data_IF_033188292826
#
_entry.id   IF_033188292826
#
_cell.length_a   1.000
_cell.length_b   1.000
_cell.length_c   1.000
_cell.angle_alpha   90.00
_cell.angle_beta   90.00
_cell.angle_gamma   90.00
#
_symmetry.space_group_name_H-M   'P 1'
#
loop_
_entity.id
_entity.type
_entity.pdbx_description
1 polymer ?
#
# COMPACT_ATOMS: atom_id res chain seq x y z
N UNK A 1 17.85 -3.00 4.24
CA UNK A 1 17.75 -3.16 2.73
C UNK A 1 16.42 -1.71 1.98
N UNK A 2 16.12 -0.66 1.87
CA UNK A 2 15.03 0.12 1.41
C UNK A 2 14.55 -0.23 0.04
N UNK A 3 13.34 -0.05 0.01
CA UNK A 3 12.89 0.07 -1.38
C UNK A 3 12.84 1.43 -2.02
N UNK A 4 12.34 1.43 -2.80
CA UNK A 4 12.11 3.37 -3.25
C UNK A 4 10.52 2.67 -3.37
N UNK A 5 9.32 3.94 -2.81
CA UNK A 5 8.45 4.10 -3.59
C UNK A 5 8.47 4.69 -4.59
N UNK A 6 7.53 4.39 -5.53
CA UNK A 6 7.44 4.92 -6.98
C UNK A 6 5.73 5.83 -6.96
N UNK A 7 4.98 6.63 -6.59
CA UNK A 7 4.15 7.25 -6.66
C UNK A 7 3.46 7.56 -8.08
N UNK A 8 2.57 7.01 -8.69
CA UNK A 8 1.68 7.25 -9.72
C UNK A 8 0.94 8.48 -10.11
N UNK A 9 1.12 9.16 -10.95
CA UNK A 9 -0.55 10.44 -10.39
C UNK A 9 -1.89 10.00 -10.45
N UNK A 10 -2.04 8.36 -10.39
CA UNK A 10 -3.47 8.21 -10.48
C UNK A 10 -3.14 7.94 -8.77
N UNK A 11 -2.20 6.83 -8.26
CA UNK A 11 -2.55 6.70 -7.01
C UNK A 11 -2.18 8.05 -5.88
N UNK A 12 -1.38 8.71 -6.39
CA UNK A 12 -1.84 10.21 -5.53
C UNK A 12 -2.84 10.42 -5.60
N UNK A 13 -3.70 10.31 -6.80
CA UNK A 13 -5.43 10.95 -6.83
C UNK A 13 -6.09 10.25 -5.75
N UNK A 14 -5.83 8.87 -5.82
CA UNK A 14 -6.96 8.26 -4.77
C UNK A 14 -6.22 7.84 -3.65
N UNK A 15 -5.23 8.46 -2.97
CA UNK A 15 -4.84 8.73 -1.80
C UNK A 15 -5.10 9.73 -1.28
N UNK A 16 -4.95 10.57 -1.95
CA UNK A 16 -5.79 12.29 -1.48
C UNK A 16 -7.43 12.20 -1.17
N UNK A 17 -7.86 11.29 -2.19
CA UNK A 17 -9.10 11.19 -1.58
C UNK A 17 -9.82 10.29 -0.82
N UNK A 18 -8.83 9.46 -0.59
CA UNK A 18 -9.10 8.57 0.75
C UNK A 18 -8.34 9.01 2.29
N UNK A 19 -7.50 9.65 1.71
CA UNK A 19 -6.72 10.78 3.48
C UNK A 19 -8.50 11.80 3.87
N UNK A 20 -8.87 12.16 2.83
CA UNK A 20 -10.11 13.26 2.84
C UNK A 20 -11.07 12.59 3.50
N UNK A 21 -11.02 10.93 3.71
CA UNK A 21 -12.73 10.40 3.88
C UNK A 21 -11.79 9.83 5.18
N UNK A 22 -10.40 9.87 5.51
CA UNK A 22 -9.93 9.37 6.43
C UNK A 22 -8.62 9.73 7.48
N UNK A 23 -9.29 11.31 8.06
CA UNK A 23 -7.99 12.26 8.26
C UNK A 23 -7.48 11.72 9.47
N UNK A 24 -8.16 10.75 10.53
CA UNK A 24 -8.04 10.46 11.62
C UNK A 24 -6.56 9.14 11.29
N UNK A 25 -6.49 8.82 10.12
CA UNK A 25 -5.87 7.54 9.76
C UNK A 25 -4.62 8.31 8.62
N UNK A 26 -4.22 9.59 8.87
CA UNK A 26 -2.83 9.93 8.20
C UNK A 26 -1.91 9.88 8.65
N UNK A 27 -1.63 10.18 10.22
CA UNK A 27 -0.71 9.87 10.62
C UNK A 27 -0.08 7.88 10.64
N UNK A 28 -0.71 7.09 10.62
CA UNK A 28 -0.88 5.89 10.48
C UNK A 28 -0.54 5.73 9.12
N UNK A 29 -1.11 6.12 7.67
CA UNK A 29 -0.91 6.03 6.92
C UNK A 29 0.50 6.49 6.39
N UNK A 30 1.25 7.71 7.14
CA UNK A 30 2.56 8.02 6.41
C UNK A 30 3.24 6.79 7.48
N UNK A 31 3.08 6.71 8.95
CA UNK A 31 4.43 5.45 9.51
C UNK A 31 4.17 4.07 8.28
N UNK A 32 2.91 3.55 8.07
CA UNK A 32 2.87 2.86 7.00
C UNK A 32 4.02 2.81 5.33
N UNK A 33 3.55 3.78 5.21
CA UNK A 33 4.43 4.05 4.20
C UNK A 33 5.85 3.66 4.37
N UNK A 34 6.96 4.52 5.72
CA UNK A 34 7.81 4.79 5.92
C UNK A 34 8.25 3.02 6.30
N UNK A 35 7.28 2.30 6.62
CA UNK A 35 7.52 1.27 7.48
C UNK A 35 7.62 0.26 6.33
N UNK A 36 7.22 0.17 4.77
CA UNK A 36 6.57 -0.23 4.08
C UNK A 36 8.47 -0.19 3.19
N UNK A 37 9.02 1.21 3.28
CA UNK A 37 10.18 1.53 2.61
C UNK A 37 11.09 1.09 3.58
N UNK A 38 11.02 0.35 4.38
CA UNK A 38 11.91 0.25 5.32
C UNK A 38 12.40 -1.04 5.19
N UNK A 39 10.83 -2.02 5.02
CA UNK A 39 10.80 -3.28 4.83
C UNK A 39 9.63 -3.98 4.88
N UNK A 40 9.24 -4.21 3.62
CA UNK A 40 8.13 -4.47 2.94
C UNK A 40 7.66 -5.98 3.59
N UNK A 41 8.37 -6.62 4.42
CA UNK A 41 8.01 -8.02 4.68
C UNK A 41 8.20 -7.53 6.20
N UNK A 42 7.89 -6.48 6.84
CA UNK A 42 7.60 -6.16 8.73
C UNK A 42 6.32 -6.92 8.86
N UNK A 43 6.30 -7.54 9.81
CA UNK A 43 5.10 -8.51 10.28
C UNK A 43 3.98 -7.67 10.17
N UNK A 44 4.01 -6.41 10.37
CA UNK A 44 2.79 -5.85 10.73
C UNK A 44 1.89 -5.54 9.87
N UNK A 45 2.94 -4.95 8.58
CA UNK A 45 2.67 -5.14 7.63
C UNK A 45 1.44 -6.00 6.59
N UNK A 46 1.78 -7.37 7.14
CA UNK A 46 0.95 -8.37 6.07
C UNK A 46 0.85 -8.68 5.02
N UNK A 47 1.84 -8.26 4.69
CA UNK A 47 2.02 -8.43 2.83
C UNK A 47 1.83 -10.03 2.43
N UNK A 48 0.87 -9.60 1.17
CA UNK A 48 0.29 -10.91 0.90
C UNK A 48 0.00 -10.24 -0.62
N UNK A 49 0.42 -11.62 -1.49
CA UNK A 49 -0.17 -11.39 -2.53
C UNK A 49 -1.58 -11.99 -2.82
N UNK A 50 -2.02 -11.12 -3.84
CA UNK A 50 -3.45 -11.06 -4.55
C UNK A 50 -3.53 -12.53 -5.68
N UNK A 51 -4.86 -12.75 -5.78
CA UNK A 51 -5.10 -13.73 -6.30
C UNK A 51 -6.60 -13.21 -7.23
N UNK A 52 -6.57 -14.12 -8.33
CA UNK A 52 -7.46 -13.91 -9.28
C UNK A 52 -7.29 -12.50 -10.23
N UNK A 53 -8.34 -11.46 -10.42
CA UNK A 53 -8.33 -10.69 -11.44
C UNK A 53 -7.32 -9.73 -10.63
N UNK A 54 -6.48 -9.83 -9.26
CA UNK A 54 -5.16 -9.16 -9.19
C UNK A 54 -3.85 -10.04 -8.90
N UNK A 55 -4.12 -10.97 -9.76
CA UNK A 55 -2.82 -12.03 -9.65
C UNK A 55 -1.56 -11.06 -10.03
N UNK A 56 -0.41 -10.77 -9.37
CA UNK A 56 0.85 -10.19 -9.83
C UNK A 56 0.61 -8.93 -8.71
N UNK A 57 -0.62 -8.78 -8.22
CA UNK A 57 -0.33 -7.48 -7.03
C UNK A 57 -0.41 -8.12 -5.55
N UNK A 58 0.44 -7.30 -4.61
CA UNK A 58 0.03 -7.52 -3.43
C UNK A 58 -0.41 -6.47 -2.34
N UNK A 59 -0.71 -7.00 -1.38
CA UNK A 59 -1.70 -5.86 -0.66
C UNK A 59 -1.08 -6.04 0.93
N UNK A 60 -0.94 -5.11 1.48
CA UNK A 60 -0.36 -4.75 3.04
C UNK A 60 -1.56 -3.76 3.66
N UNK A 61 -1.21 -4.16 4.76
CA UNK A 61 -2.67 -3.09 5.96
C UNK A 61 -1.97 -2.27 6.52
N UNK A 62 -3.25 -0.67 6.27
CA UNK A 62 -2.66 0.09 7.28
C UNK A 62 -3.16 -0.33 8.56
N UNK A 63 -4.83 -1.00 8.57
CA UNK A 63 -5.05 -1.38 10.00
C UNK A 63 -5.98 -2.37 9.50
N UNK A 64 -6.88 -2.62 10.23
CA UNK A 64 -7.38 -3.96 10.95
C UNK A 64 -8.57 -3.99 9.09
N UNK A 65 -8.86 -2.53 8.49
CA UNK A 65 -9.97 -2.54 7.76
C UNK A 65 -9.44 -1.74 6.30
N UNK A 66 -8.21 -1.24 6.96
CA UNK A 66 -7.91 -0.23 5.63
C UNK A 66 -6.31 -0.82 4.84
N UNK A 67 -6.46 -0.93 3.72
CA UNK A 67 -5.19 -1.71 2.54
C UNK A 67 -4.70 -1.12 1.62
N UNK A 68 -3.43 -1.19 1.63
CA UNK A 68 -2.95 -0.61 0.21
C UNK A 68 -2.62 -1.55 -0.98
N UNK A 69 -2.50 -1.84 -1.56
CA UNK A 69 -2.52 -2.33 -3.19
C UNK A 69 -1.51 -1.96 -3.55
N UNK A 70 -0.75 -2.62 -4.29
CA UNK A 70 0.73 -2.00 -4.52
C UNK A 70 1.55 -3.40 -5.46
N UNK A 71 2.14 -2.82 -6.48
CA UNK A 71 2.67 -3.95 -7.58
C UNK A 71 4.69 -4.03 -6.46
N UNK A 72 4.98 -5.09 -6.28
CA UNK A 72 5.87 -5.14 -5.56
C UNK A 72 7.62 -5.84 -6.73
N UNK A 73 8.28 -5.33 -6.96
CA UNK A 73 9.33 -4.99 -8.00
C UNK A 73 10.97 -5.72 -6.73
N UNK A 74 10.95 -6.76 -6.78
CA UNK A 74 11.79 -7.35 -6.11
C UNK A 74 13.16 -7.09 -6.46
N UNK A 75 13.42 -7.66 -8.05
CA UNK A 75 14.86 -7.14 -8.26
C UNK A 75 15.27 -5.50 -8.54
N UNK A 76 14.39 -4.65 -8.49
CA UNK A 76 14.37 -3.12 -9.05
C UNK A 76 14.18 -2.62 -7.74
N UNK A 77 14.17 -3.62 -6.22
CA UNK A 77 14.12 -2.68 -5.14
C UNK A 77 13.00 -1.38 -4.87
N UNK A 78 11.59 -1.68 -6.22
CA UNK A 78 10.69 -0.71 -5.98
C UNK A 78 9.47 -1.09 -6.09
N UNK A 79 8.51 -0.12 -5.28
CA UNK A 79 7.33 -0.80 -4.95
C UNK A 79 6.46 0.31 -5.23
N UNK A 80 5.27 -0.27 -6.03
CA UNK A 80 4.36 0.86 -6.92
C UNK A 80 2.93 1.23 -6.19
N UNK A 81 2.52 1.72 -5.25
CA UNK A 81 1.23 1.59 -4.62
C UNK A 81 -0.01 2.11 -5.65
N UNK A 82 -0.82 1.21 -5.84
CA UNK A 82 -1.50 1.34 -6.87
C UNK A 82 -3.14 1.86 -6.12
N UNK A 83 -4.14 1.68 -4.98
CA UNK A 83 -5.08 2.00 -4.87
C UNK A 83 -4.68 1.58 -3.09
N UNK A 84 -5.42 2.30 -2.26
CA UNK A 84 -5.58 2.47 -0.88
C UNK A 84 -7.51 2.02 -0.90
N UNK A 85 -7.96 1.67 0.38
CA UNK A 85 -8.80 1.46 0.77
C UNK A 85 -9.65 0.62 1.88
N UNK A 86 -10.58 0.43 1.84
CA UNK A 86 -11.30 -1.25 2.52
C UNK A 86 -11.32 -2.22 1.39
N UNK A 87 -11.35 -3.34 2.42
CA UNK A 87 -11.40 -4.40 1.85
C UNK A 87 -12.21 -4.40 0.23
N UNK A 88 -13.18 -3.89 0.62
CA UNK A 88 -14.15 -3.88 -0.68
C UNK A 88 -13.86 -3.04 -1.78
N UNK A 89 -13.40 -2.34 -1.50
CA UNK A 89 -12.75 -0.84 -2.89
C UNK A 89 -11.35 -1.67 -3.51
N UNK A 90 -10.71 -2.09 -2.75
CA UNK A 90 -9.31 -2.70 -3.23
C UNK A 90 -9.19 -3.97 -3.64
N UNK A 91 -9.90 -4.86 -3.92
CA UNK A 91 -10.50 -6.55 -3.90
C UNK A 91 -11.47 -6.69 -5.11
#
# INVERSE_FOLDING_TARGET
>A
MTYQLVFTDQYNRRAARWLRRHPELRKQYLKTLQLLEANPYHPSLRLHALKGRLSGLHSISINLSQRITLELLIQDREIIPVNVGGHDTVY
#
